data_IF_477976816899
#
_entry.id   IF_477976816899
#
_cell.length_a   1.000
_cell.length_b   1.000
_cell.length_c   1.000
_cell.angle_alpha   90.00
_cell.angle_beta   90.00
_cell.angle_gamma   90.00
#
_symmetry.space_group_name_H-M   'P 1'
#
loop_
_entity.id
_entity.type
_entity.pdbx_description
1 polymer ?
#
# COMPACT_ATOMS: atom_id res chain seq x y z
N UNK A 1 46.20 -2.92 -23.65
CA UNK A 1 45.64 -2.07 -22.50
C UNK A 1 44.22 -1.94 -22.58
N UNK A 2 43.19 -1.76 -21.90
CA UNK A 2 41.64 -1.73 -22.15
C UNK A 2 41.56 -0.34 -21.33
N UNK A 3 40.90 0.29 -21.83
CA UNK A 3 40.55 2.01 -21.74
C UNK A 3 40.22 2.32 -20.29
N UNK A 4 40.28 2.31 -19.71
CA UNK A 4 39.78 3.27 -18.55
C UNK A 4 38.77 4.02 -18.53
N UNK A 5 38.90 5.10 -19.30
CA UNK A 5 38.10 5.82 -19.68
C UNK A 5 36.47 6.02 -19.97
N UNK A 6 35.92 4.96 -19.03
CA UNK A 6 34.34 5.04 -18.77
C UNK A 6 34.18 6.44 -17.79
N UNK A 7 33.23 6.92 -18.44
CA UNK A 7 32.90 8.89 -17.20
C UNK A 7 32.45 7.86 -15.70
N UNK A 8 32.57 8.90 -15.00
CA UNK A 8 32.29 7.98 -13.51
C UNK A 8 30.82 8.32 -13.64
N UNK A 9 29.96 7.51 -13.52
CA UNK A 9 28.68 7.52 -12.87
C UNK A 9 28.57 7.88 -12.21
N UNK A 10 27.56 9.24 -11.43
CA UNK A 10 27.18 9.41 -10.48
C UNK A 10 26.00 8.39 -9.77
N UNK A 11 25.90 7.67 -8.90
CA UNK A 11 24.34 6.49 -8.88
C UNK A 11 23.33 7.53 -8.62
N UNK A 12 23.43 8.86 -7.60
CA UNK A 12 22.53 9.62 -6.86
C UNK A 12 22.21 10.60 -8.55
N UNK A 13 22.73 10.51 -9.46
CA UNK A 13 21.47 10.80 -10.87
C UNK A 13 20.57 9.71 -11.50
N UNK A 14 20.68 8.96 -10.95
CA UNK A 14 19.19 7.77 -11.44
C UNK A 14 18.34 7.20 -10.18
N UNK A 15 18.31 8.49 -9.10
CA UNK A 15 17.05 8.17 -8.42
C UNK A 15 15.70 8.22 -8.94
N UNK A 16 15.11 6.70 -8.38
CA UNK A 16 13.85 6.91 -8.91
C UNK A 16 12.81 8.06 -9.29
N UNK A 17 12.58 8.68 -9.80
CA UNK A 17 11.19 9.72 -10.46
C UNK A 17 9.83 9.15 -8.88
N UNK A 18 9.70 10.59 -8.60
CA UNK A 18 8.67 10.44 -7.31
C UNK A 18 7.45 9.67 -7.72
N UNK A 19 7.20 8.76 -8.59
CA UNK A 19 6.16 7.35 -8.53
C UNK A 19 6.29 6.87 -7.77
N UNK A 20 4.76 6.51 -7.11
CA UNK A 20 4.35 6.07 -5.94
C UNK A 20 4.98 4.41 -6.53
N UNK A 21 5.95 4.16 -5.19
CA UNK A 21 6.27 2.23 -5.58
C UNK A 21 4.44 1.48 -5.66
N UNK A 22 4.32 0.64 -6.62
CA UNK A 22 3.19 -0.41 -6.78
C UNK A 22 3.85 -1.47 -6.27
N UNK A 23 3.33 -2.55 -5.67
CA UNK A 23 4.17 -3.61 -4.81
C UNK A 23 2.55 -4.53 -4.78
N UNK A 24 2.74 -6.01 -5.58
CA UNK A 24 1.81 -6.93 -5.56
C UNK A 24 2.91 -7.57 -4.14
N UNK A 25 1.90 -8.27 -3.62
CA UNK A 25 2.28 -9.46 -2.36
C UNK A 25 1.20 -10.41 -2.79
N UNK A 26 2.18 -11.76 -3.11
CA UNK A 26 1.66 -13.03 -3.28
C UNK A 26 1.92 -13.92 -2.32
N UNK A 27 1.10 -15.10 -1.98
CA UNK A 27 1.14 -16.25 -1.14
C UNK A 27 0.34 -16.50 -0.62
N UNK A 28 0.25 -18.15 0.03
CA UNK A 28 -0.49 -19.02 0.18
C UNK A 28 -1.11 -18.21 1.46
N UNK A 29 -2.86 -18.71 2.10
CA UNK A 29 -3.22 -18.43 3.14
C UNK A 29 -2.41 -18.31 4.44
N UNK A 30 -2.47 -18.03 5.61
CA UNK A 30 -1.35 -17.57 6.84
C UNK A 30 -0.07 -17.57 6.65
N UNK A 31 0.49 -17.12 5.10
CA UNK A 31 1.80 -16.68 5.37
C UNK A 31 2.21 -15.09 5.60
N UNK A 32 1.14 -14.62 6.54
CA UNK A 32 1.80 -13.23 7.20
C UNK A 32 1.39 -11.86 5.77
N UNK A 33 0.91 -12.41 4.74
CA UNK A 33 0.64 -10.82 3.74
C UNK A 33 -0.30 -10.11 4.61
N UNK A 34 -1.36 -9.89 5.11
CA UNK A 34 -1.58 -8.72 6.13
C UNK A 34 -1.18 -8.23 7.31
N UNK A 35 -0.34 -9.02 7.91
CA UNK A 35 0.82 -8.70 8.66
C UNK A 35 1.86 -7.99 8.20
N UNK A 36 2.52 -8.43 7.04
CA UNK A 36 3.44 -7.28 5.83
C UNK A 36 2.83 -5.79 5.87
N UNK A 37 1.94 -6.05 5.22
CA UNK A 37 1.27 -4.71 4.79
C UNK A 37 1.30 -4.23 6.18
N UNK A 38 0.41 -4.39 7.48
CA UNK A 38 0.55 -3.68 8.46
C UNK A 38 1.73 -3.12 8.92
N UNK A 39 2.79 -4.00 8.22
CA UNK A 39 4.04 -3.16 9.06
C UNK A 39 4.36 -1.91 8.25
N UNK A 40 3.85 -1.70 7.25
CA UNK A 40 4.04 -0.52 6.55
C UNK A 40 3.80 0.95 6.72
N UNK A 41 2.66 0.18 8.33
CA UNK A 41 2.65 1.93 8.76
C UNK A 41 3.37 2.69 9.42
N UNK A 42 4.56 1.64 9.69
CA UNK A 42 6.23 1.96 10.50
C UNK A 42 6.92 2.80 9.16
N UNK A 43 6.50 2.86 8.17
CA UNK A 43 7.51 2.94 6.83
C UNK A 43 7.81 4.76 7.05
N UNK A 44 7.11 5.37 7.32
CA UNK A 44 7.09 6.84 7.31
C UNK A 44 7.19 7.54 6.74
N UNK A 45 6.28 7.06 5.33
CA UNK A 45 5.29 7.81 4.30
C UNK A 45 4.40 8.55 4.76
N UNK A 46 3.51 8.43 5.57
CA UNK A 46 2.36 8.75 5.96
C UNK A 46 1.60 7.79 6.64
N UNK A 47 0.15 8.16 6.88
CA UNK A 47 -0.69 6.97 7.33
C UNK A 47 -1.07 6.06 6.51
N UNK A 48 -0.84 4.61 6.63
CA UNK A 48 -1.51 3.44 6.56
C UNK A 48 -3.16 3.19 5.79
N UNK A 49 -3.71 3.11 4.67
CA UNK A 49 -5.11 2.79 4.63
C UNK A 49 -4.89 1.15 3.93
N UNK A 50 -5.72 0.55 4.72
CA UNK A 50 -6.09 -0.44 4.02
C UNK A 50 -7.50 -0.57 3.52
N UNK A 51 -7.68 -1.05 2.22
CA UNK A 51 -8.82 -1.12 1.67
C UNK A 51 -9.55 -3.00 1.82
N UNK A 52 -10.05 -3.30 2.72
CA UNK A 52 -10.44 -4.56 3.24
C UNK A 52 -11.51 -5.28 2.64
N UNK A 53 -11.23 -5.92 1.87
CA UNK A 53 -12.37 -6.75 0.62
C UNK A 53 -12.42 -7.57 1.73
N UNK A 54 -11.54 -8.46 2.25
CA UNK A 54 -11.68 -9.56 2.96
C UNK A 54 -12.31 -9.27 4.55
N UNK A 55 -12.78 -8.33 5.05
CA UNK A 55 -13.36 -8.15 6.06
C UNK A 55 -12.76 -8.82 7.46
N UNK A 56 -11.25 -8.93 7.70
CA UNK A 56 -10.25 -9.55 8.53
C UNK A 56 -9.66 -8.63 9.08
N UNK A 57 -9.48 -7.34 8.42
CA UNK A 57 -8.06 -6.62 8.79
C UNK A 57 -8.32 -6.22 10.46
N UNK A 58 -9.49 -5.73 11.10
CA UNK A 58 -10.23 -6.08 12.46
C UNK A 58 -8.97 -6.84 13.56
N UNK A 59 -8.76 -7.99 12.68
CA UNK A 59 -7.85 -8.88 13.60
C UNK A 59 -6.74 -8.49 13.98
N UNK A 60 -6.15 -7.65 13.10
CA UNK A 60 -4.43 -6.83 12.50
C UNK A 60 -4.26 -6.21 13.98
N UNK A 61 -3.35 -6.00 14.91
CA UNK A 61 -2.68 -5.17 15.88
C UNK A 61 -2.72 -3.89 15.18
N UNK A 62 -3.07 -2.84 15.43
CA UNK A 62 -3.04 -1.46 15.55
C UNK A 62 -3.80 -1.21 14.80
N UNK A 63 -5.00 -1.75 14.03
CA UNK A 63 -6.04 -1.01 13.54
C UNK A 63 -7.05 0.35 14.22
N UNK A 64 -6.86 1.04 13.24
CA UNK A 64 -8.04 2.63 14.04
C UNK A 64 -7.25 3.07 15.01
N UNK A 65 -5.67 3.11 15.32
CA UNK A 65 -4.42 3.63 16.10
C UNK A 65 -3.40 4.01 15.69
N UNK A 66 -2.95 3.30 14.79
CA UNK A 66 -1.94 3.04 13.97
C UNK A 66 -1.71 3.44 12.41
N UNK A 67 -3.01 2.75 11.79
CA UNK A 67 -3.44 3.18 10.34
C UNK A 67 -5.07 2.61 10.68
N UNK A 68 -5.59 3.15 9.36
CA UNK A 68 -6.77 2.78 9.20
C UNK A 68 -7.42 1.64 8.21
N UNK A 69 -8.14 0.74 8.70
CA UNK A 69 -8.74 -0.24 7.77
C UNK A 69 -10.13 -0.01 7.34
N UNK A 70 -10.49 0.37 6.06
CA UNK A 70 -12.06 1.15 5.46
C UNK A 70 -12.84 -0.72 5.48
N UNK A 71 -13.05 -1.49 5.93
CA UNK A 71 -14.24 -2.70 5.45
C UNK A 71 -14.83 -2.27 4.21
N UNK A 72 -15.10 -3.07 3.34
CA UNK A 72 -15.92 -3.03 2.25
C UNK A 72 -16.70 -3.91 1.86
N UNK A 73 -18.05 -4.17 1.86
CA UNK A 73 -19.41 -4.74 1.93
C UNK A 73 -19.42 -5.06 0.60
N UNK A 74 -19.48 -4.15 -0.46
CA UNK A 74 -19.47 -4.48 -1.93
C UNK A 74 -18.82 -4.06 -2.69
N UNK A 75 -18.18 -4.57 -3.60
CA UNK A 75 -16.91 -4.57 -4.87
C UNK A 75 -17.32 -2.65 -5.25
N UNK A 76 -18.49 -2.52 -5.51
CA UNK A 76 -18.22 -1.57 -5.97
C UNK A 76 -18.57 0.00 -4.95
N UNK A 77 -18.47 -0.72 -3.96
CA UNK A 77 -18.02 0.46 -2.74
C UNK A 77 -16.06 0.68 -3.25
N UNK A 78 -15.28 0.17 -3.63
CA UNK A 78 -13.86 0.61 -3.72
C UNK A 78 -13.44 1.64 -4.23
N UNK A 79 -13.93 1.77 -5.73
CA UNK A 79 -13.78 2.93 -6.81
C UNK A 79 -14.14 4.18 -5.14
N UNK A 80 -15.28 4.47 -5.05
CA UNK A 80 -15.85 5.39 -4.04
C UNK A 80 -15.15 5.39 -2.63
N UNK A 81 -13.85 4.55 -2.19
CA UNK A 81 -13.59 4.67 -0.77
C UNK A 81 -12.05 5.12 -1.00
N UNK A 82 -11.63 4.45 -2.42
CA UNK A 82 -10.29 5.44 -3.24
C UNK A 82 -10.50 6.64 -3.21
N UNK A 83 -11.47 7.23 -3.91
CA UNK A 83 -11.47 8.34 -4.41
C UNK A 83 -11.97 8.88 -3.19
N UNK A 84 -12.62 8.78 -2.15
CA UNK A 84 -12.66 9.79 -0.74
C UNK A 84 -11.51 9.76 -0.26
N UNK A 85 -10.64 8.44 -0.43
CA UNK A 85 -9.08 8.65 0.44
C UNK A 85 -8.22 9.69 -0.25
N UNK A 86 -8.05 9.77 -1.30
CA UNK A 86 -7.04 10.49 -2.71
C UNK A 86 -7.38 11.74 -2.61
N UNK A 87 -8.60 11.51 -3.09
CA UNK A 87 -8.85 13.41 -3.52
C UNK A 87 -9.96 14.10 -2.83
N UNK A 88 -11.19 13.10 -2.08
CA UNK A 88 -12.49 13.70 -1.12
C UNK A 88 -11.52 14.01 0.00
N UNK A 89 -12.31 14.05 1.80
CA UNK A 89 -12.37 14.20 3.02
C UNK A 89 -11.19 13.58 3.28
N UNK A 90 -11.06 12.05 3.07
CA UNK A 90 -10.14 11.71 3.71
C UNK A 90 -8.55 11.89 3.82
N UNK A 91 -8.30 12.75 2.94
CA UNK A 91 -7.03 13.39 2.56
C UNK A 91 -6.38 13.84 3.83
N UNK A 92 -7.39 14.51 4.56
CA UNK A 92 -7.43 15.29 6.03
C UNK A 92 -6.78 13.53 7.29
N UNK A 93 -6.40 13.05 6.97
CA UNK A 93 -5.81 11.42 7.16
C UNK A 93 -4.35 11.52 6.92
N UNK A 94 -4.19 12.05 6.19
CA UNK A 94 -2.67 12.30 5.63
C UNK A 94 -1.79 10.92 5.20
N UNK A 95 -2.95 9.94 4.34
CA UNK A 95 -2.27 8.66 3.99
C UNK A 95 -1.45 8.81 3.00
N UNK A 96 -0.64 8.14 3.31
CA UNK A 96 0.86 8.32 2.52
C UNK A 96 1.53 6.82 1.92
N UNK A 97 0.72 5.53 2.22
CA UNK A 97 0.44 4.11 2.15
C UNK A 97 -0.81 3.61 2.14
N UNK A 98 -1.36 2.80 0.79
CA UNK A 98 -2.23 2.29 0.67
C UNK A 98 -2.45 0.57 0.06
N UNK A 99 -3.16 0.10 0.48
CA UNK A 99 -3.29 -1.43 0.24
C UNK A 99 -4.72 -2.27 0.46
N UNK A 100 -5.10 -2.76 -1.23
CA UNK A 100 -5.40 -3.37 -1.26
C UNK A 100 -5.80 -5.02 -0.35
N UNK A 101 -6.55 -5.16 0.14
CA UNK A 101 -6.86 -6.99 1.13
C UNK A 101 -7.87 -7.08 0.91
N UNK A 102 -8.57 -8.63 -0.03
CA UNK A 102 -7.29 -8.65 -1.44
C UNK A 102 -7.57 -8.42 -2.60
N UNK A 103 -6.72 -9.05 -3.60
CA UNK A 103 -6.93 -8.44 -4.90
C UNK A 103 -7.98 -9.19 -5.46
N UNK A 104 -8.19 -10.66 -4.50
CA UNK A 104 -8.72 -12.15 -4.58
C UNK A 104 -10.53 -11.76 -4.41
N UNK A 105 -10.85 -11.31 -2.80
CA UNK A 105 -11.83 -10.88 -2.75
C UNK A 105 -12.62 -9.68 -4.02
N UNK A 106 -11.43 -9.01 -4.34
CA UNK A 106 -12.37 -8.07 -4.88
C UNK A 106 -12.60 -9.03 -6.94
N UNK A 107 -11.87 -9.50 -7.17
CA UNK A 107 -11.39 -9.36 -8.30
C UNK A 107 -12.79 -11.18 -8.87
N UNK A 108 -12.93 -11.99 -7.29
CA UNK A 108 -13.32 -13.54 -7.62
C UNK A 108 -14.16 -13.52 -7.27
N UNK A 109 -15.03 -12.11 -6.92
CA UNK A 109 -16.56 -11.80 -6.62
C UNK A 109 -17.60 -11.84 -8.16
#
# INVERSE_FOLDING_TARGET
>A
MKNTNKPKINPLSRIPRQQRLIMAIRGGAGVGKSHFISSMAEAGLGKLCIFDMERKARLLRGVGEQFDALEIEQTDELPEFIEWAINGDGREQNYGCFALDSWAAYFGA
#
